data_IF_292767282669
#
_entry.id   IF_292767282669
#
_cell.length_a   1.000
_cell.length_b   1.000
_cell.length_c   1.000
_cell.angle_alpha   90.00
_cell.angle_beta   90.00
_cell.angle_gamma   90.00
#
_symmetry.space_group_name_H-M   'P 1'
#
loop_
_entity.id
_entity.type
_entity.pdbx_description
1 polymer ?
#
# COMPACT_ATOMS: atom_id res chain seq x y z
N UNK A 1 8.69 9.74 29.10
CA UNK A 1 6.59 9.49 29.11
C UNK A 1 6.49 8.19 28.67
N UNK A 2 7.39 8.10 27.74
CA UNK A 2 7.10 6.33 27.15
C UNK A 2 7.12 5.31 27.42
N UNK A 3 8.10 5.26 28.88
CA UNK A 3 8.43 4.12 29.30
C UNK A 3 7.19 3.62 30.42
N UNK A 4 6.10 5.37 30.95
CA UNK A 4 4.99 4.71 31.46
C UNK A 4 4.46 4.26 31.02
N UNK A 5 3.82 4.96 29.74
CA UNK A 5 2.25 4.14 28.97
C UNK A 5 3.15 2.89 28.26
N UNK A 6 4.44 2.50 27.88
CA UNK A 6 4.49 0.91 27.68
C UNK A 6 4.40 0.33 28.76
N UNK A 7 4.87 0.63 30.18
CA UNK A 7 4.81 -0.47 31.09
C UNK A 7 3.00 -0.49 31.48
N UNK A 8 2.54 0.51 31.11
CA UNK A 8 0.88 0.37 31.69
C UNK A 8 0.29 -0.79 30.39
N UNK A 9 0.69 -0.50 29.32
CA UNK A 9 0.23 -1.24 28.35
C UNK A 9 0.80 -2.72 27.94
N UNK A 10 1.58 -2.90 28.38
CA UNK A 10 1.95 -4.20 28.23
C UNK A 10 0.89 -4.91 28.68
N UNK A 11 0.64 -5.13 29.88
CA UNK A 11 -0.82 -6.12 30.47
C UNK A 11 -1.49 -6.35 30.18
N UNK A 12 -2.31 -5.60 28.31
CA UNK A 12 -3.23 -6.14 27.87
C UNK A 12 -2.93 -6.98 26.77
N UNK A 13 -3.77 -8.00 27.06
CA UNK A 13 -3.81 -9.24 26.29
C UNK A 13 -3.90 -9.45 24.51
N UNK A 14 -2.86 -9.85 24.17
CA UNK A 14 -2.98 -9.84 22.65
C UNK A 14 -2.11 -9.24 21.91
N UNK A 15 -1.27 -8.64 22.98
CA UNK A 15 -0.27 -7.55 22.30
C UNK A 15 1.12 -8.46 21.87
N UNK A 16 1.32 -8.44 20.27
CA UNK A 16 2.57 -8.74 19.46
C UNK A 16 3.41 -8.15 19.52
N UNK A 17 3.91 -6.47 19.49
CA UNK A 17 4.95 -6.58 19.99
C UNK A 17 4.27 -4.47 20.41
N UNK A 18 5.32 -3.47 21.13
CA UNK A 18 5.63 -2.26 21.32
C UNK A 18 6.53 -1.81 21.32
N UNK A 19 6.54 -0.69 20.10
CA UNK A 19 7.60 0.22 19.84
C UNK A 19 7.27 1.48 20.21
N UNK A 20 8.34 2.47 20.83
CA UNK A 20 8.32 4.47 20.78
C UNK A 20 9.49 4.28 20.62
N UNK A 21 9.07 6.01 20.19
CA UNK A 21 10.19 6.84 19.90
C UNK A 21 9.76 8.02 20.33
N UNK A 22 11.10 8.65 20.99
CA UNK A 22 10.67 9.82 21.50
C UNK A 22 11.63 10.68 20.90
N UNK A 23 11.48 12.64 20.56
CA UNK A 23 11.55 13.36 20.45
C UNK A 23 11.83 14.63 21.19
N UNK A 24 11.87 15.55 21.54
CA UNK A 24 11.91 16.68 22.05
C UNK A 24 10.52 17.43 21.78
N UNK A 25 10.14 17.31 22.88
CA UNK A 25 8.29 18.13 23.00
C UNK A 25 7.18 16.79 22.20
N UNK A 26 8.09 15.61 21.34
CA UNK A 26 6.50 14.83 21.23
C UNK A 26 6.97 13.32 21.32
N UNK A 27 6.29 12.43 22.15
CA UNK A 27 6.59 11.03 21.94
C UNK A 27 5.58 10.17 21.03
N UNK A 28 6.04 9.22 20.89
CA UNK A 28 4.84 7.99 20.09
C UNK A 28 5.03 6.71 20.67
N UNK A 29 4.35 6.42 20.73
CA UNK A 29 4.18 4.86 21.16
C UNK A 29 3.44 4.25 20.34
N UNK A 30 3.57 3.11 19.51
CA UNK A 30 2.84 2.38 18.48
C UNK A 30 2.66 1.05 19.19
N UNK A 31 1.33 0.02 19.13
CA UNK A 31 1.46 -1.02 19.91
C UNK A 31 0.68 -1.62 18.72
N UNK A 32 1.38 -3.14 18.40
CA UNK A 32 1.18 -3.68 17.80
C UNK A 32 0.00 -4.98 18.08
N UNK A 33 -1.23 -5.68 17.81
CA UNK A 33 -1.59 -6.54 18.49
C UNK A 33 -1.73 -7.93 17.18
N UNK A 34 -2.03 -9.05 17.84
CA UNK A 34 -2.08 -10.00 17.24
C UNK A 34 -3.32 -10.15 16.23
N UNK A 35 -3.42 -10.85 14.96
CA UNK A 35 -4.33 -10.54 14.13
C UNK A 35 -5.70 -10.95 14.53
N UNK A 36 -5.99 -11.95 15.37
CA UNK A 36 -6.79 -12.54 16.22
C UNK A 36 -7.54 -11.49 17.22
N UNK A 37 -6.70 -10.21 17.53
CA UNK A 37 -7.39 -9.36 18.70
C UNK A 37 -8.46 -8.18 17.44
N UNK A 38 -9.63 -8.12 18.08
CA UNK A 38 -10.46 -7.13 17.63
C UNK A 38 -9.80 -5.87 17.95
N UNK A 39 -9.96 -4.54 17.09
CA UNK A 39 -8.94 -3.57 17.03
C UNK A 39 -10.08 -2.90 17.71
N UNK A 40 -11.24 -2.51 17.57
CA UNK A 40 -12.03 -1.77 18.90
C UNK A 40 -11.98 -2.23 19.98
N UNK A 41 -12.00 -2.96 20.52
CA UNK A 41 -11.41 -4.23 21.59
C UNK A 41 -10.06 -3.59 22.55
N UNK A 42 -9.04 -3.48 21.60
CA UNK A 42 -7.84 -3.32 22.08
C UNK A 42 -7.87 -1.82 21.69
N UNK A 43 -8.60 -0.65 21.25
CA UNK A 43 -8.60 0.27 21.38
C UNK A 43 -9.26 0.88 22.67
N UNK A 44 -10.26 0.59 23.22
CA UNK A 44 -10.65 0.51 24.38
C UNK A 44 -10.18 0.01 25.93
N UNK A 45 -9.21 -1.08 25.38
CA UNK A 45 -8.27 -1.80 26.60
C UNK A 45 -7.19 -0.80 26.68
N UNK A 46 -6.32 0.06 25.39
CA UNK A 46 -5.84 1.04 25.60
C UNK A 46 -5.74 2.40 26.52
N UNK A 47 -7.23 2.69 25.77
CA UNK A 47 -7.40 4.45 26.22
C UNK A 47 -7.76 3.96 27.51
N UNK A 48 -8.70 2.46 28.64
CA UNK A 48 -8.67 2.53 29.51
C UNK A 48 -7.25 2.46 30.42
N UNK A 49 -6.26 1.70 29.53
CA UNK A 49 -4.80 1.49 30.69
C UNK A 49 -4.01 2.76 30.62
N UNK A 50 -4.48 3.52 29.80
CA UNK A 50 -3.99 5.04 29.45
C UNK A 50 -4.38 6.03 30.35
N UNK A 51 -5.59 5.89 30.52
CA UNK A 51 -6.52 6.76 31.43
C UNK A 51 -6.31 6.84 33.44
N UNK A 52 -6.08 5.09 33.20
CA UNK A 52 -5.91 4.90 34.33
C UNK A 52 -4.50 5.36 35.19
N UNK A 53 -3.27 5.88 34.33
CA UNK A 53 -2.19 6.11 34.26
C UNK A 53 -2.10 7.68 34.00
N UNK A 54 -2.64 8.70 33.87
CA UNK A 54 -2.63 9.83 33.59
C UNK A 54 -2.28 10.67 34.60
N UNK A 55 -2.60 9.97 35.58
CA UNK A 55 -1.91 11.20 37.16
C UNK A 55 -1.00 10.53 37.41
N UNK A 56 0.09 9.28 36.73
CA UNK A 56 1.53 9.84 37.08
C UNK A 56 2.25 10.26 35.64
N UNK A 57 1.32 10.76 34.86
CA UNK A 57 2.67 11.75 33.62
C UNK A 57 2.66 12.90 34.62
N UNK A 58 3.80 13.46 34.01
CA UNK A 58 4.38 14.85 34.32
C UNK A 58 3.22 15.73 33.90
N UNK A 59 2.98 16.68 34.96
CA UNK A 59 2.13 17.81 35.37
C UNK A 59 2.23 18.82 33.60
N UNK A 60 3.64 18.72 33.11
CA UNK A 60 3.36 19.64 32.10
C UNK A 60 3.27 18.94 30.95
N UNK A 61 2.42 17.35 30.50
CA UNK A 61 2.01 16.85 29.62
C UNK A 61 0.65 16.97 29.32
N UNK A 62 0.56 17.48 27.90
CA UNK A 62 -1.42 17.16 27.05
C UNK A 62 -0.91 15.78 26.88
N UNK A 63 -2.55 15.67 27.17
CA UNK A 63 -3.88 14.07 27.27
C UNK A 63 -2.87 13.54 26.40
N UNK A 64 -2.74 12.44 26.37
CA UNK A 64 -1.95 11.71 24.99
C UNK A 64 -3.56 11.32 24.05
N UNK A 65 -3.47 11.78 22.62
CA UNK A 65 -4.25 11.50 22.16
C UNK A 65 -3.85 9.70 21.40
N UNK A 66 -4.97 8.89 21.78
CA UNK A 66 -4.91 7.56 21.28
C UNK A 66 -6.16 7.47 20.08
N UNK A 67 -5.10 6.76 18.52
CA UNK A 67 -5.75 6.22 17.05
C UNK A 67 -5.49 5.15 17.20
N UNK A 68 -6.32 4.73 16.07
CA UNK A 68 -6.63 3.60 15.24
C UNK A 68 -5.89 3.69 14.04
N UNK A 69 -5.08 2.82 13.99
CA UNK A 69 -4.32 2.38 12.50
C UNK A 69 -4.62 1.37 12.44
N UNK A 70 -5.44 1.27 11.07
CA UNK A 70 -5.16 0.21 10.07
C UNK A 70 -4.20 -0.59 9.07
N UNK A 71 -3.15 -2.00 10.05
CA UNK A 71 -2.28 -2.08 9.11
C UNK A 71 -2.25 -2.45 7.76
N UNK A 72 -3.19 -2.35 6.99
CA UNK A 72 -3.35 -2.09 5.99
C UNK A 72 -2.92 -1.48 5.12
N UNK A 73 -2.46 0.04 5.75
CA UNK A 73 -1.52 1.24 5.13
C UNK A 73 -0.08 0.89 5.63
N UNK A 74 0.40 0.31 5.71
CA UNK A 74 2.29 0.15 6.16
C UNK A 74 2.91 -0.86 5.30
N UNK A 75 3.61 -0.60 4.50
CA UNK A 75 4.46 -1.34 3.79
C UNK A 75 5.81 -2.03 4.59
N UNK A 76 5.39 -3.65 5.20
CA UNK A 76 6.11 -4.21 5.41
C UNK A 76 7.59 -4.75 5.19
N UNK A 77 7.93 -4.49 3.65
CA UNK A 77 8.64 -5.02 2.73
C UNK A 77 9.21 -4.25 1.67
N UNK A 78 10.38 -4.06 1.36
CA UNK A 78 10.79 -2.72 0.13
C UNK A 78 11.78 -3.82 -0.88
N UNK A 79 11.29 -4.23 -1.77
CA UNK A 79 11.77 -4.65 -3.09
C UNK A 79 12.14 -3.95 -4.10
N UNK A 80 13.41 -4.22 -4.95
CA UNK A 80 14.02 -3.51 -6.08
C UNK A 80 13.90 -4.28 -7.02
N UNK A 81 13.03 -4.05 -8.21
CA UNK A 81 13.25 -4.66 -9.31
C UNK A 81 14.25 -3.94 -9.96
N UNK A 82 15.24 -5.01 -10.87
CA UNK A 82 16.41 -4.74 -11.74
C UNK A 82 16.73 -5.19 -12.84
N UNK A 83 16.66 -4.96 -13.95
CA UNK A 83 17.22 -5.71 -15.38
C UNK A 83 18.06 -4.87 -16.59
N UNK A 84 18.21 -6.04 -17.35
CA UNK A 84 18.26 -5.03 -18.57
C UNK A 84 17.29 -4.62 -19.70
N UNK A 85 16.49 -3.49 -19.49
CA UNK A 85 15.70 -3.71 -20.22
C UNK A 85 15.09 -2.33 -19.51
N UNK A 86 14.33 -1.60 -20.00
CA UNK A 86 13.91 -0.27 -20.15
C UNK A 86 12.76 -0.29 -18.95
N UNK A 87 13.13 1.13 -18.06
CA UNK A 87 11.99 1.22 -17.13
C UNK A 87 10.49 0.59 -17.61
N UNK A 88 10.32 1.48 -18.72
CA UNK A 88 9.09 1.13 -19.32
C UNK A 88 8.62 -0.79 -19.20
N UNK A 89 10.18 -1.59 -19.57
CA UNK A 89 9.33 -2.92 -19.69
C UNK A 89 9.22 -3.28 -18.35
N UNK A 90 10.37 -3.00 -17.54
CA UNK A 90 10.00 -3.27 -15.92
C UNK A 90 8.78 -3.04 -15.35
N UNK A 91 8.68 -1.72 -15.43
CA UNK A 91 6.87 -1.26 -14.98
C UNK A 91 6.22 -2.37 -15.44
N UNK A 92 5.91 -2.52 -16.83
CA UNK A 92 4.80 -3.29 -17.17
C UNK A 92 4.83 -4.80 -16.76
N UNK A 93 6.23 -5.60 -16.25
CA UNK A 93 6.55 -6.79 -15.80
C UNK A 93 6.18 -6.72 -14.29
N UNK A 94 6.47 -5.69 -13.83
CA UNK A 94 6.11 -5.53 -12.46
C UNK A 94 4.65 -5.57 -11.81
N UNK A 95 4.18 -4.89 -12.70
CA UNK A 95 2.52 -4.96 -12.64
C UNK A 95 1.92 -6.26 -13.02
N UNK A 96 1.99 -6.71 -14.41
CA UNK A 96 1.35 -7.79 -14.77
C UNK A 96 2.02 -9.36 -14.36
N UNK A 97 3.31 -9.22 -13.91
CA UNK A 97 3.85 -10.69 -13.64
C UNK A 97 4.21 -10.35 -11.77
N UNK A 98 4.88 -9.24 -11.20
CA UNK A 98 5.65 -9.48 -10.18
C UNK A 98 4.12 -9.29 -9.18
N UNK A 99 3.57 -8.01 -8.86
CA UNK A 99 2.39 -7.63 -8.38
C UNK A 99 1.84 -8.53 -8.02
N UNK A 100 0.86 -9.23 -9.17
CA UNK A 100 0.10 -10.45 -9.36
C UNK A 100 0.36 -11.44 -8.63
N UNK A 101 2.17 -12.07 -9.13
CA UNK A 101 2.24 -13.34 -7.98
C UNK A 101 2.70 -12.80 -6.59
N UNK A 102 2.94 -11.63 -5.64
CA UNK A 102 3.12 -11.39 -4.55
C UNK A 102 1.39 -11.31 -3.66
N UNK A 103 0.39 -10.82 -4.62
CA UNK A 103 -0.53 -10.43 -4.26
C UNK A 103 -1.77 -12.04 -4.06
N UNK A 104 -1.15 -12.99 -4.53
CA UNK A 104 -1.78 -14.45 -4.48
C UNK A 104 -1.35 -15.05 -3.12
N UNK A 105 -0.16 -14.60 -2.45
CA UNK A 105 0.61 -15.19 -1.26
C UNK A 105 -0.27 -14.85 -0.19
N UNK A 106 -0.67 -16.13 0.70
CA UNK A 106 -1.62 -15.77 1.65
C UNK A 106 -0.64 -14.92 2.52
N UNK A 107 -1.50 -14.01 3.39
CA UNK A 107 -1.24 -13.09 4.45
C UNK A 107 -0.80 -11.48 4.04
N UNK A 108 -0.70 -10.98 2.30
CA UNK A 108 -0.11 -9.95 1.49
C UNK A 108 -1.44 -9.27 1.46
N UNK A 109 -1.27 -8.31 1.81
CA UNK A 109 -2.72 -6.99 2.15
C UNK A 109 -2.73 -6.50 0.37
N UNK A 110 -1.35 -6.08 0.67
CA UNK A 110 -1.71 -4.77 -0.83
C UNK A 110 0.22 -4.65 -0.95
N UNK A 111 -0.07 -4.62 -2.50
CA UNK A 111 1.10 -4.35 -3.09
C UNK A 111 1.26 -3.44 -3.92
N UNK A 112 2.50 -2.29 -3.88
CA UNK A 112 2.38 -0.79 -4.38
C UNK A 112 4.05 -0.94 -5.63
N UNK A 113 3.68 -0.61 -6.40
CA UNK A 113 4.68 -0.18 -7.30
C UNK A 113 5.52 1.37 -7.04
N UNK A 114 6.40 1.35 -7.13
CA UNK A 114 7.23 2.88 -6.97
C UNK A 114 7.96 3.22 -8.29
N UNK A 115 7.74 4.48 -8.93
CA UNK A 115 8.43 4.68 -10.28
C UNK A 115 7.82 4.12 -11.16
N UNK A 116 7.23 3.87 -11.50
CA UNK A 116 6.43 3.32 -12.35
C UNK A 116 6.78 4.22 -13.84
N UNK A 117 6.86 3.60 -14.59
CA UNK A 117 6.68 4.31 -15.93
C UNK A 117 5.22 3.97 -16.95
N UNK A 118 4.39 4.54 -16.66
CA UNK A 118 3.13 3.79 -17.96
C UNK A 118 3.33 3.42 -19.46
N UNK A 119 3.12 2.56 -19.72
CA UNK A 119 3.78 2.17 -21.38
C UNK A 119 2.66 3.29 -22.25
N UNK A 120 2.94 3.47 -22.90
CA UNK A 120 2.53 4.78 -24.11
C UNK A 120 2.68 3.81 -25.43
N UNK A 121 1.68 3.74 -26.07
CA UNK A 121 2.16 2.95 -27.68
C UNK A 121 1.62 4.60 -27.79
N UNK A 122 2.38 5.04 -29.04
CA UNK A 122 2.22 6.07 -30.14
C UNK A 122 1.88 5.53 -31.65
N UNK A 123 0.73 5.73 -32.32
CA UNK A 123 0.62 5.24 -33.81
C UNK A 123 0.77 6.87 -34.04
N UNK A 124 2.11 6.45 -35.01
CA UNK A 124 1.62 7.89 -35.82
C UNK A 124 1.67 7.39 -37.49
N UNK A 125 0.89 8.22 -38.01
CA UNK A 125 -0.34 7.88 -39.30
C UNK A 125 0.70 8.96 -40.60
N UNK A 126 0.67 8.26 -41.38
CA UNK A 126 1.18 8.58 -43.06
C UNK A 126 0.17 8.57 -43.88
N UNK A 127 -0.27 10.13 -43.67
CA UNK A 127 -1.20 10.73 -44.74
C UNK A 127 -1.20 10.33 -46.14
N UNK A 128 -0.05 10.45 -46.74
CA UNK A 128 0.14 10.26 -48.24
C UNK A 128 0.13 8.79 -48.69
N UNK A 129 0.44 7.79 -47.62
CA UNK A 129 0.41 6.24 -47.81
C UNK A 129 -1.34 6.03 -47.36
N UNK A 130 -1.49 6.36 -46.41
CA UNK A 130 -3.33 6.36 -46.50
C UNK A 130 -4.04 6.29 -47.46
N UNK A 131 -3.91 8.10 -48.35
CA UNK A 131 -4.50 8.48 -49.14
C UNK A 131 -4.29 7.52 -50.74
N UNK A 132 -2.88 6.73 -50.58
CA UNK A 132 -2.57 6.40 -51.67
C UNK A 132 -3.33 4.79 -51.76
N UNK A 133 -3.63 4.26 -50.42
CA UNK A 133 -4.76 2.91 -50.37
C UNK A 133 -5.98 3.42 -49.77
N UNK A 134 -6.55 4.66 -49.92
CA UNK A 134 -7.72 4.70 -49.58
C UNK A 134 -8.00 4.41 -48.28
N UNK A 135 -7.40 4.62 -47.65
CA UNK A 135 -7.31 3.99 -46.22
C UNK A 135 -8.10 5.37 -45.25
N UNK A 136 -9.11 5.85 -44.29
CA UNK A 136 -9.19 7.01 -43.50
C UNK A 136 -8.47 6.39 -41.89
N UNK A 137 -8.49 7.77 -41.02
CA UNK A 137 -7.96 7.77 -40.22
C UNK A 137 -9.34 6.37 -39.10
N UNK A 138 -10.34 6.94 -39.47
CA UNK A 138 -11.44 5.83 -39.36
C UNK A 138 -11.24 4.00 -39.31
N UNK A 139 -10.73 3.73 -40.12
CA UNK A 139 -10.47 2.37 -40.59
C UNK A 139 -9.13 1.99 -39.93
N UNK A 140 -8.24 2.96 -39.34
CA UNK A 140 -6.91 2.62 -38.67
C UNK A 140 -7.98 2.01 -36.96
N UNK A 141 -8.37 3.39 -36.79
CA UNK A 141 -9.27 3.02 -35.23
C UNK A 141 -9.84 2.10 -35.47
N UNK A 142 -10.61 1.33 -36.33
CA UNK A 142 -11.61 0.58 -36.47
C UNK A 142 -10.89 -0.90 -36.64
N UNK A 143 -9.91 -0.87 -37.47
CA UNK A 143 -8.79 -2.01 -37.35
C UNK A 143 -8.15 -2.14 -36.40
N UNK A 144 -7.69 -1.10 -35.30
CA UNK A 144 -7.20 -1.61 -34.08
C UNK A 144 -7.79 -1.76 -32.74
N UNK A 145 -9.50 -1.74 -32.82
CA UNK A 145 -10.79 -2.23 -32.26
C UNK A 145 -10.54 -3.73 -32.42
N UNK A 146 -10.87 -3.48 -34.14
CA UNK A 146 -10.88 -5.46 -34.09
C UNK A 146 -9.70 -6.56 -33.77
N UNK A 147 -8.95 -5.89 -33.96
CA UNK A 147 -7.45 -7.04 -34.02
C UNK A 147 -7.66 -6.65 -31.49
N UNK A 148 -8.19 -5.72 -31.29
CA UNK A 148 -8.34 -6.08 -29.66
C UNK A 148 -9.15 -6.44 -29.10
N UNK A 149 -10.30 -6.96 -30.09
CA UNK A 149 -11.55 -7.68 -29.41
C UNK A 149 -10.92 -9.16 -29.30
N UNK A 150 -10.76 -9.97 -28.06
CA UNK A 150 -10.26 -11.07 -27.84
C UNK A 150 -11.93 -11.21 -28.36
N UNK A 151 -12.24 -12.18 -29.33
CA UNK A 151 -13.11 -13.07 -29.41
C UNK A 151 -13.10 -14.34 -28.20
N UNK A 152 -13.66 -14.33 -27.59
CA UNK A 152 -14.34 -15.23 -26.57
C UNK A 152 -14.01 -16.58 -27.49
N UNK A 153 -12.95 -17.12 -27.62
CA UNK A 153 -13.30 -18.29 -28.14
C UNK A 153 -13.93 -19.33 -27.60
N UNK A 154 -15.13 -19.82 -28.82
CA UNK A 154 -15.98 -20.60 -28.86
C UNK A 154 -15.33 -22.37 -28.31
N UNK A 155 -16.03 -22.66 -26.62
CA UNK A 155 -15.61 -23.67 -26.21
C UNK A 155 -14.71 -24.86 -26.36
#
# INVERSE_FOLDING_TARGET
>A
MTNIIEGAVNSIPGIDDVRSRSAPGVSNVFIQFLLEKDLDIAFNEVQSKVGQINSQLPDDTETPIISKIETGEIPIIWLALRGNRTLQDLSVYAKNIVKRKLETINGVGSVVIGGEQERNIRVNLDFDRMSAFSITVQDVVMAFRNEHIKLPGDS
#
